data_IF_103216033430
#
_entry.id   IF_103216033430
#
_cell.length_a   1.000
_cell.length_b   1.000
_cell.length_c   1.000
_cell.angle_alpha   90.00
_cell.angle_beta   90.00
_cell.angle_gamma   90.00
#
_symmetry.space_group_name_H-M   'P 1'
#
loop_
_entity.id
_entity.type
_entity.pdbx_description
1 polymer ?
#
# COMPACT_ATOMS: atom_id res chain seq x y z
N UNK A 1 -9.61 12.95 -17.30
CA UNK A 1 -8.44 14.24 -16.69
C UNK A 1 -7.58 12.51 -15.65
N UNK A 2 -6.35 12.61 -15.94
CA UNK A 2 -5.27 11.94 -15.27
C UNK A 2 -5.64 12.07 -13.57
N UNK A 3 -5.39 10.52 -12.85
CA UNK A 3 -4.99 10.78 -11.91
C UNK A 3 -4.44 11.74 -10.49
N UNK A 4 -3.36 12.00 -11.07
CA UNK A 4 -3.03 13.79 -10.33
C UNK A 4 -4.25 14.94 -10.67
N UNK A 5 -4.35 14.99 -11.80
CA UNK A 5 -6.31 15.96 -11.92
C UNK A 5 -6.96 15.99 -11.44
N UNK A 6 -7.29 14.09 -11.45
CA UNK A 6 -8.55 14.14 -10.32
C UNK A 6 -8.60 14.77 -8.99
N UNK A 7 -7.37 14.16 -8.47
CA UNK A 7 -7.07 14.34 -7.11
C UNK A 7 -7.16 16.14 -6.69
N UNK A 8 -6.21 16.78 -7.45
CA UNK A 8 -6.04 18.22 -7.38
C UNK A 8 -7.64 19.18 -7.70
N UNK A 9 -8.42 18.24 -8.85
CA UNK A 9 -9.32 18.99 -9.18
C UNK A 9 -10.15 18.79 -7.17
N UNK A 10 -10.29 17.83 -7.10
CA UNK A 10 -10.97 17.13 -6.00
C UNK A 10 -11.16 18.00 -4.60
N UNK A 11 -9.47 18.37 -4.34
CA UNK A 11 -8.95 19.25 -3.93
C UNK A 11 -8.71 20.55 -3.68
N UNK A 12 -9.45 21.04 -4.84
CA UNK A 12 -9.71 22.36 -4.98
C UNK A 12 -11.24 22.78 -5.24
N UNK A 13 -12.20 21.62 -4.90
CA UNK A 13 -13.34 21.80 -4.99
C UNK A 13 -14.25 21.86 -6.36
N UNK A 14 -13.40 21.76 -7.34
CA UNK A 14 -13.58 21.49 -8.41
C UNK A 14 -14.41 20.28 -9.11
N UNK A 15 -15.19 19.69 -9.92
CA UNK A 15 -15.62 18.58 -10.38
C UNK A 15 -14.29 17.89 -10.54
N UNK A 16 -14.12 16.57 -10.66
CA UNK A 16 -13.51 15.98 -11.77
C UNK A 16 -13.93 14.83 -12.33
N UNK A 17 -13.39 14.21 -13.00
CA UNK A 17 -13.97 13.55 -14.69
C UNK A 17 -14.68 11.90 -13.45
N UNK A 18 -14.27 11.48 -12.27
CA UNK A 18 -14.57 10.86 -11.17
C UNK A 18 -14.20 11.15 -9.60
N UNK A 19 -14.78 10.67 -9.02
CA UNK A 19 -14.23 10.98 -7.45
C UNK A 19 -13.02 9.76 -6.99
N UNK A 20 -12.08 10.32 -7.06
CA UNK A 20 -11.00 9.65 -6.60
C UNK A 20 -10.87 8.42 -5.44
N UNK A 21 -10.40 7.73 -5.24
CA UNK A 21 -10.69 6.41 -4.60
C UNK A 21 -9.25 6.08 -4.01
N UNK A 22 -9.58 5.74 -2.72
CA UNK A 22 -8.28 5.59 -1.90
C UNK A 22 -8.99 4.09 -0.95
N UNK A 23 -7.93 3.35 -0.91
CA UNK A 23 -8.34 2.40 0.65
C UNK A 23 -7.25 2.35 1.58
N UNK A 24 -7.75 3.38 2.73
CA UNK A 24 -7.01 2.80 4.30
C UNK A 24 -5.69 1.97 4.14
N UNK A 25 -6.74 0.52 4.38
CA UNK A 25 -6.10 -0.61 4.62
C UNK A 25 -6.72 -1.35 4.24
N UNK A 26 -6.27 -2.44 3.00
CA UNK A 26 -6.46 -3.37 2.27
C UNK A 26 -5.94 -4.44 2.83
N UNK A 27 -6.34 -5.48 3.40
CA UNK A 27 -6.20 -6.79 3.99
C UNK A 27 -6.08 -8.09 3.29
N UNK A 28 -5.46 -9.28 3.85
CA UNK A 28 -5.86 -10.76 3.36
C UNK A 28 -7.26 -11.13 4.01
N UNK A 29 -8.06 -11.50 3.07
CA UNK A 29 -7.87 -12.40 2.46
C UNK A 29 -8.52 -11.44 0.58
N UNK A 30 -8.57 -10.42 1.23
CA UNK A 30 -9.29 -9.48 -0.33
C UNK A 30 -7.42 -9.01 -1.13
N UNK A 31 -7.14 -8.53 -0.69
CA UNK A 31 -5.67 -8.34 -1.25
C UNK A 31 -5.28 -9.12 -2.08
N UNK A 32 -5.24 -10.60 -1.45
CA UNK A 32 -4.77 -11.48 -1.88
C UNK A 32 -5.63 -12.24 -3.31
N UNK A 33 -6.62 -11.89 -3.35
CA UNK A 33 -7.78 -12.14 -4.43
C UNK A 33 -7.50 -11.19 -5.23
N UNK A 34 -6.98 -9.91 -5.46
CA UNK A 34 -6.47 -9.00 -6.82
C UNK A 34 -5.14 -9.66 -7.15
N UNK A 35 -4.36 -9.82 -6.02
CA UNK A 35 -2.71 -10.09 -6.43
C UNK A 35 -2.35 -11.40 -7.09
N UNK A 36 -3.57 -12.21 -6.97
CA UNK A 36 -3.22 -13.66 -6.97
C UNK A 36 -1.92 -14.33 -6.10
N UNK A 37 -1.45 -13.65 -4.83
CA UNK A 37 -0.35 -14.41 -4.31
C UNK A 37 -0.54 -14.00 -2.80
N UNK A 38 0.25 -14.69 -2.23
CA UNK A 38 -0.02 -13.93 -0.38
C UNK A 38 0.66 -12.61 -0.45
N UNK A 39 -0.18 -11.94 0.22
CA UNK A 39 -0.13 -10.05 0.75
C UNK A 39 0.36 -10.05 2.09
N UNK A 40 1.18 -9.31 2.56
CA UNK A 40 1.45 -9.46 3.87
C UNK A 40 1.88 -7.55 3.85
N UNK A 41 0.70 -6.89 4.62
CA UNK A 41 0.76 -5.22 4.79
C UNK A 41 1.09 -5.59 5.95
N UNK A 42 2.36 -4.40 6.21
CA UNK A 42 3.02 -3.69 7.64
C UNK A 42 2.01 -2.87 8.40
N UNK A 43 1.01 -2.51 8.01
CA UNK A 43 0.36 -1.81 8.62
C UNK A 43 -1.00 -2.11 9.27
N UNK A 44 -1.29 -3.19 8.84
CA UNK A 44 -2.27 -4.22 9.39
C UNK A 44 -1.68 -5.70 9.85
N UNK A 45 -0.90 -6.37 9.61
CA UNK A 45 -0.60 -6.92 9.78
C UNK A 45 1.15 -7.26 10.24
N UNK A 46 1.47 -6.19 11.19
CA UNK A 46 2.65 -5.75 11.91
C UNK A 46 3.83 -7.31 12.10
N UNK A 47 3.47 -8.37 12.48
CA UNK A 47 4.13 -9.38 13.37
C UNK A 47 4.46 -10.17 12.46
N UNK A 48 3.68 -10.48 11.29
CA UNK A 48 3.60 -11.47 10.19
C UNK A 48 4.76 -10.42 9.05
N UNK A 49 4.40 -9.44 8.42
CA UNK A 49 5.20 -8.62 8.10
C UNK A 49 7.02 -8.33 8.83
N UNK A 50 7.42 -8.57 10.32
CA UNK A 50 8.05 -8.78 11.14
C UNK A 50 8.72 -9.50 10.80
N UNK A 51 8.10 -10.88 11.25
CA UNK A 51 8.51 -12.24 10.81
C UNK A 51 9.23 -12.78 9.15
N UNK A 52 8.68 -12.27 8.12
CA UNK A 52 8.96 -11.76 6.46
C UNK A 52 10.23 -11.17 6.56
N UNK A 53 9.99 -10.28 7.47
CA UNK A 53 11.42 -9.18 7.55
C UNK A 53 12.53 -9.86 7.89
N UNK A 54 12.13 -10.72 9.16
CA UNK A 54 13.31 -11.50 9.80
C UNK A 54 14.45 -12.45 9.01
N UNK A 55 12.80 -13.31 8.15
CA UNK A 55 13.75 -14.20 6.91
C UNK A 55 14.11 -14.03 5.41
N UNK A 56 14.07 -12.68 4.85
CA UNK A 56 14.20 -12.12 3.87
C UNK A 56 15.05 -10.99 4.01
N UNK A 57 15.19 -10.46 4.59
CA UNK A 57 15.71 -9.29 4.98
C UNK A 57 14.58 -7.51 4.52
N UNK A 58 15.00 -7.01 5.65
CA UNK A 58 14.18 -4.96 5.68
C UNK A 58 14.38 -4.60 4.70
N UNK A 59 15.24 -4.67 3.25
CA UNK A 59 15.04 -4.41 2.14
C UNK A 59 13.96 -4.81 1.21
N UNK A 60 14.05 -6.17 1.04
CA UNK A 60 13.75 -6.94 0.14
C UNK A 60 11.89 -6.40 0.69
N UNK A 61 12.13 -6.67 1.97
CA UNK A 61 10.22 -6.74 2.45
C UNK A 61 9.86 -5.45 2.34
N UNK A 62 10.60 -4.31 2.52
CA UNK A 62 10.02 -3.37 1.88
C UNK A 62 9.78 -2.85 0.44
N UNK A 63 10.63 -3.40 0.06
CA UNK A 63 10.66 -3.32 -1.61
C UNK A 63 9.05 -3.90 -2.26
N UNK A 64 8.84 -5.39 -1.75
CA UNK A 64 8.08 -5.61 -1.85
C UNK A 64 6.72 -5.59 -1.16
N UNK A 65 6.58 -4.86 -0.04
CA UNK A 65 5.57 -4.05 0.47
C UNK A 65 5.13 -2.76 -0.92
N UNK A 66 5.92 -1.80 -1.16
CA UNK A 66 6.16 -0.96 -1.50
C UNK A 66 5.28 -1.31 -2.79
N UNK A 67 5.91 -2.49 -3.97
CA UNK A 67 5.49 -2.21 -5.10
C UNK A 67 4.32 -3.11 -4.94
N UNK A 68 3.25 -4.16 -4.39
CA UNK A 68 2.63 -5.01 -3.77
C UNK A 68 1.67 -3.57 -3.84
N UNK A 69 1.41 -2.53 -2.92
CA UNK A 69 0.46 -1.76 -2.86
C UNK A 69 0.53 -0.61 -4.04
N UNK A 70 1.68 -0.75 -4.59
CA UNK A 70 1.10 0.40 -5.92
C UNK A 70 0.77 -0.83 -6.96
N UNK A 71 0.96 -1.84 -6.91
CA UNK A 71 0.08 -2.89 -8.17
C UNK A 71 -1.21 -2.86 -7.95
N UNK A 72 -1.73 -2.84 -6.36
CA UNK A 72 -3.30 -3.02 -5.79
C UNK A 72 -3.90 -2.10 -6.09
N UNK A 73 -3.17 -0.78 -5.93
CA UNK A 73 -4.05 0.53 -6.34
C UNK A 73 -4.15 1.15 -8.22
N UNK A 74 -3.17 0.25 -8.38
CA UNK A 74 -3.52 0.25 -10.09
C UNK A 74 -4.95 -0.78 -10.39
N UNK A 75 -4.74 -1.99 -9.73
CA UNK A 75 -5.53 -2.93 -10.12
C UNK A 75 -6.82 -2.18 -9.53
N UNK A 76 -7.30 -1.62 -8.50
CA UNK A 76 -8.44 -1.25 -8.18
C UNK A 76 -8.47 0.28 -8.34
N UNK A 77 -7.79 0.92 -9.32
CA UNK A 77 -7.93 2.20 -10.41
C UNK A 77 -7.79 3.21 -8.88
N UNK A 78 -7.19 3.12 -8.30
CA UNK A 78 -7.12 4.51 -7.23
C UNK A 78 -6.05 5.13 -7.18
N UNK A 79 -6.58 6.55 -6.74
CA UNK A 79 -5.86 7.84 -7.41
C UNK A 79 -5.19 8.31 -6.17
N UNK A 80 -5.14 7.30 -5.18
CA UNK A 80 -4.23 7.96 -3.98
C UNK A 80 -4.00 6.66 -3.17
N UNK A 81 -2.68 7.28 -2.47
CA UNK A 81 -1.92 5.86 -1.23
C UNK A 81 -1.85 6.14 0.08
N UNK A 82 -2.52 5.85 0.65
CA UNK A 82 -2.55 5.77 2.38
C UNK A 82 -0.64 5.56 2.46
N UNK A 83 0.15 6.25 2.75
CA UNK A 83 1.42 6.02 2.99
C UNK A 83 1.66 6.32 4.91
N UNK A 84 2.03 5.21 5.41
CA UNK A 84 2.56 5.40 6.85
C UNK A 84 4.03 5.46 6.64
N UNK A 85 4.61 6.32 8.06
CA UNK A 85 6.10 5.89 8.51
C UNK A 85 6.90 4.97 8.11
N UNK A 86 7.33 4.17 7.39
CA UNK A 86 7.96 2.97 7.10
C UNK A 86 8.70 2.66 8.68
N UNK A 87 8.81 1.51 9.15
CA UNK A 87 9.80 0.92 9.60
C UNK A 87 10.90 0.80 9.84
N UNK A 88 12.08 1.74 10.45
CA UNK A 88 13.43 1.37 10.44
C UNK A 88 14.13 0.33 10.22
N UNK A 89 15.14 -0.56 9.76
CA UNK A 89 15.61 -1.55 9.83
C UNK A 89 16.29 -2.11 11.12
N UNK A 90 16.31 -1.22 12.43
CA UNK A 90 17.08 -1.24 13.16
C UNK A 90 15.43 -1.60 14.49
N UNK A 91 14.27 -0.80 13.99
CA UNK A 91 12.72 -0.93 14.68
C UNK A 91 13.15 -2.25 14.08
N UNK A 92 13.19 -3.04 12.86
CA UNK A 92 12.80 -4.34 12.85
C UNK A 92 13.69 -5.08 13.48
N UNK A 93 15.30 -5.18 13.95
CA UNK A 93 15.96 -5.85 14.21
C UNK A 93 15.93 -6.08 15.67
N UNK A 94 15.29 -5.27 16.35
CA UNK A 94 14.54 -4.44 18.08
C UNK A 94 13.76 -5.59 18.40
N UNK A 95 12.32 -5.70 17.06
CA UNK A 95 11.73 -6.71 17.24
C UNK A 95 11.48 -8.09 17.57
#
# INVERSE_FOLDING_TARGET
MSSRERVEAAFLHKEPDRTPIFEYILLSPVAESFLGRRYVDFCGQWSMWLALAKEQGYEKSMRQYARERVELAEVLGHDLLYCMLSPTAKEVEQA
#
